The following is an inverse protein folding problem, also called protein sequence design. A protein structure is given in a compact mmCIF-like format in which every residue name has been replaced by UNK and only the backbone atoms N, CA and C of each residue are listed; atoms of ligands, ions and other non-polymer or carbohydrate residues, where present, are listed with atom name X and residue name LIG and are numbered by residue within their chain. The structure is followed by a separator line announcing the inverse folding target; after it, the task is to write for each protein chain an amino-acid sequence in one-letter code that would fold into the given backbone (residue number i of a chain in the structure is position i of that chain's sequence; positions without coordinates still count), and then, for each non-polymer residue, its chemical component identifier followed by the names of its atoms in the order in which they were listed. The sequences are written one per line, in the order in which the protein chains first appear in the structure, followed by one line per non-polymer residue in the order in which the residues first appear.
data_IF_457662035497
#
_entry.id   IF_457662035497
#
_cell.length_a   1.000
_cell.length_b   1.000
_cell.length_c   1.000
_cell.angle_alpha   90.00
_cell.angle_beta   90.00
_cell.angle_gamma   90.00
#
_symmetry.space_group_name_H-M   'P 1'
#
loop_
_entity.id
_entity.type
_entity.pdbx_description
1 polymer ?
#
# COMPACT_ATOMS: atom_id res chain seq x y z
N UNK A 1 6.65 3.47 23.68
CA UNK A 1 7.51 2.95 22.37
C UNK A 1 8.07 1.88 22.52
N UNK A 2 8.47 1.19 21.43
CA UNK A 2 9.04 -0.37 21.51
C UNK A 2 10.28 -0.19 19.94
N UNK A 3 11.02 -0.75 20.47
CA UNK A 3 11.85 -1.38 19.59
C UNK A 3 12.08 -2.10 18.69
N UNK A 4 12.23 -2.37 16.86
CA UNK A 4 11.89 -3.15 15.93
C UNK A 4 13.07 -3.47 15.63
N UNK A 5 13.97 -4.81 15.77
CA UNK A 5 15.04 -5.02 15.26
C UNK A 5 14.42 -5.65 13.70
N UNK A 6 15.38 -4.93 12.72
CA UNK A 6 15.29 -5.65 11.50
C UNK A 6 16.30 -6.95 10.96
N UNK A 7 15.14 -7.73 10.98
CA UNK A 7 15.24 -9.44 10.96
C UNK A 7 15.81 -9.72 9.34
N UNK A 8 15.25 -8.92 8.28
CA UNK A 8 15.87 -9.01 6.54
C UNK A 8 14.92 -8.10 6.35
N UNK A 9 15.74 -7.43 5.27
CA UNK A 9 15.36 -6.04 3.74
C UNK A 9 16.34 -6.63 2.76
N UNK A 10 15.05 -6.58 2.08
CA UNK A 10 15.26 -6.95 0.50
C UNK A 10 14.75 -5.75 -0.11
N UNK A 11 15.45 -4.87 -1.43
CA UNK A 11 14.53 -4.77 -2.68
C UNK A 11 13.95 -5.58 -3.49
N UNK A 12 12.52 -5.13 -3.47
CA UNK A 12 11.53 -5.85 -4.22
C UNK A 12 11.31 -5.20 -5.48
N UNK A 13 11.41 -3.85 -5.95
CA UNK A 13 11.82 -3.71 -6.82
C UNK A 13 12.77 -2.64 -7.15
N UNK A 14 13.14 -1.37 -8.13
CA UNK A 14 14.42 -0.61 -8.39
C UNK A 14 14.52 -0.02 -6.73
N UNK A 15 13.65 0.54 -6.75
CA UNK A 15 13.42 1.49 -5.60
C UNK A 15 12.17 1.32 -4.10
N UNK A 16 11.78 0.17 -4.29
CA UNK A 16 10.63 -0.59 -3.21
C UNK A 16 11.68 -1.32 -2.26
N UNK A 17 11.65 -0.88 -0.96
CA UNK A 17 12.48 -2.08 -0.05
C UNK A 17 11.34 -2.80 0.89
N UNK A 18 11.48 -3.88 0.63
CA UNK A 18 11.03 -4.77 1.94
C UNK A 18 11.69 -4.97 2.88
N UNK A 19 10.60 -4.67 4.21
CA UNK A 19 11.57 -4.94 5.61
C UNK A 19 10.87 -5.98 6.21
N UNK A 20 11.53 -6.89 6.93
CA UNK A 20 11.18 -8.00 8.19
C UNK A 20 11.48 -7.72 9.57
N UNK A 21 10.26 -6.84 10.10
CA UNK A 21 11.18 -6.82 11.91
C UNK A 21 10.50 -7.12 12.91
N UNK A 22 11.49 -7.82 14.00
CA UNK A 22 10.86 -8.30 15.52
C UNK A 22 9.65 -7.96 15.52
N UNK A 23 8.64 -8.77 16.14
CA UNK A 23 7.45 -7.77 16.51
C UNK A 23 6.98 -8.31 18.03
N UNK A 24 7.07 -7.20 18.51
CA UNK A 24 6.58 -7.37 20.14
C UNK A 24 5.92 -8.21 20.56
N UNK A 25 6.10 -8.74 21.53
CA UNK A 25 5.22 -9.54 22.58
C UNK A 25 4.42 -9.11 22.81
N UNK A 26 2.48 -9.99 22.40
CA UNK A 26 1.09 -9.53 22.69
C UNK A 26 0.94 -8.03 22.20
N UNK A 27 1.52 -8.01 20.77
CA UNK A 27 1.67 -6.58 19.67
C UNK A 27 0.24 -7.12 18.68
N UNK A 28 -0.85 -6.38 18.84
CA UNK A 28 -1.74 -6.30 17.73
C UNK A 28 -2.21 -5.49 16.97
N UNK A 29 -2.81 -5.72 16.06
CA UNK A 29 -3.23 -4.29 14.67
C UNK A 29 -3.82 -5.75 13.65
N UNK A 30 -4.47 -4.17 13.25
CA UNK A 30 -5.68 -5.03 11.89
C UNK A 30 -5.13 -4.59 11.02
N UNK A 31 -5.60 -5.46 9.87
CA UNK A 31 -5.06 -5.44 8.30
C UNK A 31 -5.59 -4.38 7.57
N UNK A 32 -4.53 -3.48 7.24
CA UNK A 32 -4.47 -1.76 6.51
C UNK A 32 -4.34 -0.82 7.91
N UNK A 33 -4.02 -1.21 9.03
CA UNK A 33 -2.85 -0.46 10.13
C UNK A 33 -2.17 -0.06 10.01
N UNK A 34 -1.96 1.49 10.11
CA UNK A 34 -0.43 1.79 10.34
C UNK A 34 0.07 2.21 11.80
N UNK A 35 1.96 2.01 11.34
CA UNK A 35 2.44 2.56 12.85
C UNK A 35 3.11 3.92 12.23
N UNK A 36 3.06 4.81 13.69
CA UNK A 36 4.31 5.70 13.24
C UNK A 36 5.56 4.92 13.60
N UNK A 37 6.88 5.31 12.84
CA UNK A 37 8.10 4.52 13.05
C UNK A 37 9.12 5.69 12.69
N UNK A 38 10.50 5.40 13.40
CA UNK A 38 11.59 6.44 13.24
C UNK A 38 12.54 5.70 13.78
N UNK A 39 13.59 6.02 12.96
CA UNK A 39 14.66 5.30 12.94
C UNK A 39 15.81 5.45 14.40
N UNK A 40 16.02 4.23 14.90
CA UNK A 40 16.65 4.38 15.91
C UNK A 40 18.49 4.58 16.44
N UNK A 41 18.64 5.98 15.55
CA UNK A 41 19.87 6.32 15.20
C UNK A 41 19.84 7.87 15.78
N UNK A 42 21.03 8.82 16.02
CA UNK A 42 21.05 9.89 16.58
C UNK A 42 20.82 10.52 15.25
N UNK A 43 19.75 11.45 15.68
CA UNK A 43 19.11 12.56 14.57
C UNK A 43 18.51 12.19 13.76
N UNK A 44 17.65 11.02 14.51
CA UNK A 44 16.36 10.06 13.31
C UNK A 44 15.54 10.08 14.33
N UNK A 45 15.90 9.88 15.57
CA UNK A 45 14.71 9.27 16.59
C UNK A 45 13.25 9.84 17.03
N UNK A 46 13.31 11.12 16.51
CA UNK A 46 12.18 11.77 16.26
C UNK A 46 11.95 12.74 14.98
N UNK A 47 12.42 11.68 13.92
CA UNK A 47 11.32 11.46 12.40
C UNK A 47 10.44 10.84 11.97
N UNK A 48 9.47 11.30 12.65
CA UNK A 48 8.19 9.97 13.04
C UNK A 48 7.09 9.89 10.98
N UNK A 49 7.18 9.01 11.07
CA UNK A 49 6.98 8.80 9.34
C UNK A 49 5.74 7.32 9.38
N UNK A 50 4.86 7.45 9.10
CA UNK A 50 3.59 6.46 9.11
C UNK A 50 3.84 5.25 8.12
N UNK A 51 3.83 4.12 8.19
CA UNK A 51 4.45 3.00 7.74
C UNK A 51 3.13 2.04 7.83
N UNK A 52 2.29 1.30 7.01
CA UNK A 52 1.76 0.65 7.33
C UNK A 52 2.19 -1.08 6.81
N UNK A 53 1.23 -1.65 7.78
CA UNK A 53 1.72 -3.12 8.19
C UNK A 53 0.97 -3.84 6.70
N UNK A 54 2.20 -4.75 6.26
CA UNK A 54 1.53 -5.28 5.16
C UNK A 54 1.47 -6.91 5.72
N UNK A 55 2.03 -7.43 6.55
CA UNK A 55 1.96 -8.90 6.92
C UNK A 55 0.82 -8.87 7.88
N UNK A 56 0.28 -10.22 8.20
CA UNK A 56 -0.86 -10.62 9.20
C UNK A 56 -0.37 -10.68 10.49
N UNK A 57 -1.66 -10.36 11.32
CA UNK A 57 -1.28 -10.69 12.96
C UNK A 57 -1.04 -11.26 13.21
N UNK A 58 -1.15 -13.21 12.73
CA UNK A 58 -1.02 -14.09 13.32
C UNK A 58 0.62 -14.14 13.22
N UNK A 59 1.07 -13.63 11.83
CA UNK A 59 2.94 -14.11 11.75
C UNK A 59 3.46 -13.85 13.16
N UNK A 60 4.26 -14.11 13.23
CA UNK A 60 5.97 -13.86 14.29
C UNK A 60 6.41 -12.87 14.06
N UNK A 61 6.34 -12.24 12.73
CA UNK A 61 7.22 -11.11 12.33
C UNK A 61 6.13 -10.07 11.97
N UNK A 62 6.69 -8.56 11.69
CA UNK A 62 6.00 -7.76 10.92
C UNK A 62 6.66 -7.15 9.87
N UNK A 63 5.68 -7.01 8.76
CA UNK A 63 6.35 -6.82 7.16
C UNK A 63 5.95 -5.30 7.08
N UNK A 64 7.06 -4.28 6.86
CA UNK A 64 6.53 -3.19 5.96
C UNK A 64 7.30 -2.74 4.34
N UNK A 65 6.27 -2.33 3.94
CA UNK A 65 7.44 -2.03 2.64
C UNK A 65 7.69 -0.70 2.46
N UNK A 66 8.63 -0.16 1.52
CA UNK A 66 8.60 1.23 1.85
C UNK A 66 9.75 1.53 0.31
N UNK A 67 8.85 2.73 -0.12
CA UNK A 67 9.48 3.27 -1.32
C UNK A 67 10.54 4.23 -0.44
N UNK A 68 12.34 3.69 -1.36
CA UNK A 68 13.52 4.61 -1.02
C UNK A 68 13.29 5.93 -1.93
N UNK A 69 13.51 7.13 -1.64
CA UNK A 69 13.62 8.26 -2.48
C UNK A 69 15.20 8.86 -2.25
N UNK A 70 16.18 8.59 -2.49
CA UNK A 70 17.59 9.05 -2.71
C UNK A 70 18.04 9.75 -3.01
N UNK A 71 17.02 10.88 -3.68
CA UNK A 71 17.18 12.44 -3.98
C UNK A 71 17.03 13.41 -3.31
N UNK A 72 17.21 13.07 -1.93
CA UNK A 72 16.43 13.80 -0.34
C UNK A 72 17.47 13.34 0.67
N UNK A 73 17.83 13.44 1.52
CA UNK A 73 18.28 13.59 3.12
C UNK A 73 16.94 13.29 3.64
N UNK A 74 16.18 12.22 3.62
CA UNK A 74 15.31 11.86 4.41
C UNK A 74 14.60 10.76 4.97
N UNK A 75 13.91 10.30 5.25
CA UNK A 75 13.57 9.17 6.65
C UNK A 75 13.39 7.87 5.13
N UNK A 76 13.28 7.91 4.47
CA UNK A 76 13.27 6.68 3.49
C UNK A 76 14.50 6.89 2.52
N UNK A 77 15.35 7.61 2.68
CA UNK A 77 16.81 7.59 2.14
C UNK A 77 17.49 7.00 3.49
N UNK A 78 17.29 7.33 4.72
CA UNK A 78 18.19 6.78 5.76
C UNK A 78 17.34 5.17 5.21
N UNK A 79 16.33 4.80 5.56
CA UNK A 79 15.92 3.54 5.67
C UNK A 79 16.76 2.68 4.23
N UNK A 80 16.85 3.43 3.57
CA UNK A 80 17.86 2.77 2.48
C UNK A 80 18.59 1.95 2.45
N UNK A 81 19.68 2.67 3.74
CA UNK A 81 20.82 2.37 4.01
C UNK A 81 20.82 1.35 5.41
N UNK A 82 20.07 1.05 5.96
CA UNK A 82 19.58 0.22 6.80
C UNK A 82 20.09 -1.64 6.61
N UNK A 83 20.55 -2.01 7.22
CA UNK A 83 20.88 -3.45 7.44
C UNK A 83 20.26 -4.04 8.03
N UNK A 84 20.52 -5.60 8.48
CA UNK A 84 19.80 -6.79 8.75
C UNK A 84 20.82 -6.02 10.29
N UNK A 85 19.72 -5.99 11.88
CA UNK A 85 20.36 -5.96 12.89
C UNK A 85 20.18 -4.58 13.31
N UNK A 86 19.71 -3.29 12.47
CA UNK A 86 19.69 -2.28 12.77
C UNK A 86 18.11 -1.89 12.52
N UNK A 87 17.58 -0.90 14.27
CA UNK A 87 16.47 -0.36 15.16
C UNK A 87 15.58 0.03 14.21
N UNK A 88 14.50 0.09 14.41
CA UNK A 88 13.41 0.61 14.33
C UNK A 88 12.56 0.99 15.67
N UNK A 89 11.76 2.64 15.76
CA UNK A 89 11.49 2.59 16.80
C UNK A 89 9.90 2.56 16.69
N UNK A 90 8.95 1.95 17.41
CA UNK A 90 7.69 2.04 16.85
C UNK A 90 6.77 2.87 17.88
N UNK A 91 5.93 3.75 17.66
CA UNK A 91 5.45 4.43 18.16
C UNK A 91 4.09 4.15 18.84
N UNK A 92 3.01 4.79 17.89
CA UNK A 92 1.68 4.55 18.29
C UNK A 92 0.90 4.12 16.76
N UNK A 93 -0.06 3.02 16.88
CA UNK A 93 -0.28 2.60 15.98
C UNK A 93 -1.91 3.12 15.79
N UNK A 94 -2.01 3.07 14.30
CA UNK A 94 -3.43 4.18 13.99
C UNK A 94 -3.95 3.45 12.44
N UNK A 95 -5.40 3.85 12.35
CA UNK A 95 -6.00 3.25 11.32
C UNK A 95 -5.75 4.06 10.22
N UNK A 96 -5.05 3.66 9.21
CA UNK A 96 -5.33 4.47 7.65
C UNK A 96 -6.68 3.86 6.85
N UNK A 97 -6.52 2.72 6.45
CA UNK A 97 -7.68 2.00 5.63
C UNK A 97 -8.01 0.69 6.63
N UNK A 98 -9.63 0.98 6.90
CA UNK A 98 -10.34 -0.36 7.83
C UNK A 98 -11.31 -0.96 6.25
N UNK A 99 -10.89 -2.63 6.40
CA UNK A 99 -11.75 -3.11 5.55
C UNK A 99 -13.16 -2.93 6.57
N UNK A 100 -13.93 -2.95 5.56
CA UNK A 100 -15.51 -2.52 5.65
C UNK A 100 -16.94 -3.34 4.37
N UNK A 101 -16.31 -4.55 4.23
CA UNK A 101 -16.73 -5.46 3.19
C UNK A 101 -16.25 -5.36 1.72
N UNK A 102 -17.24 -6.05 1.21
CA UNK A 102 -16.60 -6.09 -0.40
C UNK A 102 -16.50 -4.81 -1.17
N UNK A 103 -15.67 -4.55 -2.09
CA UNK A 103 -15.61 -3.22 -2.95
C UNK A 103 -14.73 -3.29 -4.02
N UNK A 104 -14.20 -1.67 -4.53
CA UNK A 104 -13.72 -1.94 -5.66
C UNK A 104 -11.83 -0.96 -4.53
N UNK A 105 -10.93 -1.48 -4.89
CA UNK A 105 -9.89 -0.94 -4.44
C UNK A 105 -8.84 -0.46 -6.01
N UNK A 106 -8.17 1.23 -5.13
CA UNK A 106 -7.99 1.99 -6.14
C UNK A 106 -6.59 2.61 -5.31
N UNK A 107 -5.73 1.81 -6.17
CA UNK A 107 -4.21 2.37 -5.64
C UNK A 107 -3.59 2.84 -6.65
N UNK A 108 -2.38 4.15 -5.78
CA UNK A 108 -1.60 4.56 -6.39
C UNK A 108 -0.29 4.59 -6.10
N UNK A 109 0.93 3.74 -7.11
CA UNK A 109 1.99 3.59 -6.42
C UNK A 109 2.30 2.34 -4.95
N UNK A 110 2.87 3.29 -4.09
CA UNK A 110 2.99 2.73 -2.46
C UNK A 110 1.29 2.75 -1.83
N UNK A 111 0.45 3.65 -2.30
CA UNK A 111 -1.30 3.30 -1.84
C UNK A 111 -1.74 1.84 -1.70
N UNK A 112 -1.22 0.84 -2.38
CA UNK A 112 -1.48 -0.68 -1.95
C UNK A 112 -0.97 -1.27 -0.79
N UNK A 113 -0.03 -0.60 -0.01
CA UNK A 113 0.19 -0.98 1.35
C UNK A 113 -0.67 -1.27 2.43
N UNK A 114 -1.94 -0.32 2.48
CA UNK A 114 -2.74 -0.49 3.62
C UNK A 114 -3.46 -2.09 3.08
N UNK A 115 -3.70 -2.03 1.69
CA UNK A 115 -4.56 -3.33 0.86
C UNK A 115 -3.79 -4.50 1.14
N UNK A 116 -2.77 -5.11 1.12
CA UNK A 116 -1.85 -6.01 1.03
C UNK A 116 -2.00 -6.93 2.08
N UNK A 117 -1.71 -6.39 3.19
CA UNK A 117 -2.89 -6.76 4.26
C UNK A 117 -4.14 -7.77 4.27
N UNK A 118 -4.69 -6.75 3.47
CA UNK A 118 -6.29 -6.84 2.96
C UNK A 118 -6.52 -8.26 2.78
N UNK A 119 -5.38 -7.83 1.50
CA UNK A 119 -6.47 -8.88 0.34
C UNK A 119 -5.61 -9.98 1.12
N UNK A 120 -4.41 -10.09 1.79
CA UNK A 120 -3.79 -11.51 2.51
C UNK A 120 -4.67 -11.98 3.44
N UNK A 121 -5.55 -11.75 3.75
CA UNK A 121 -6.38 -12.40 4.89
C UNK A 121 -7.62 -12.49 4.50
N UNK A 122 -7.91 -11.69 3.46
CA UNK A 122 -9.17 -12.20 2.57
C UNK A 122 -8.75 -13.74 1.89
N UNK A 123 -7.40 -13.41 1.31
CA UNK A 123 -7.12 -14.79 0.02
C UNK A 123 -6.91 -16.00 1.28
N UNK A 124 -6.62 -16.00 2.52
CA UNK A 124 -6.39 -16.95 3.25
C UNK A 124 -7.78 -17.78 3.96
N UNK A 125 -8.51 -16.60 4.18
CA UNK A 125 -10.33 -16.69 4.43
C UNK A 125 -11.09 -17.22 3.31
N UNK A 126 -11.10 -17.20 2.04
CA UNK A 126 -11.68 -17.73 0.78
C UNK A 126 -12.64 -16.69 0.57
N UNK A 127 -12.27 -15.24 1.08
CA UNK A 127 -13.41 -13.77 0.85
C UNK A 127 -12.81 -12.73 -0.17
N UNK A 128 -12.06 -12.76 -1.05
CA UNK A 128 -12.30 -12.48 -2.03
C UNK A 128 -13.39 -11.99 -2.94
N UNK A 129 -14.54 -12.44 -3.39
CA UNK A 129 -15.85 -12.31 -3.82
C UNK A 129 -15.74 -11.11 -3.62
N UNK A 130 -16.09 -10.33 -5.16
CA UNK A 130 -16.71 -9.10 -5.02
C UNK A 130 -15.60 -8.09 -5.08
N UNK A 131 -14.11 -8.66 -4.59
CA UNK A 131 -12.87 -7.86 -4.12
C UNK A 131 -12.18 -7.28 -5.88
N UNK A 132 -12.20 -6.50 -5.73
CA UNK A 132 -11.26 -5.81 -7.01
C UNK A 132 -10.05 -4.83 -7.11
N UNK A 133 -9.24 -4.50 -7.83
CA UNK A 133 -7.91 -3.83 -7.85
C UNK A 133 -7.79 -3.04 -9.05
N UNK A 134 -7.92 -1.79 -8.75
CA UNK A 134 -7.20 -0.93 -9.97
C UNK A 134 -6.29 -0.42 -9.40
N UNK A 135 -5.01 -0.47 -9.96
CA UNK A 135 -3.28 -0.20 -9.37
C UNK A 135 -3.23 0.79 -10.97
N UNK A 136 -2.99 1.89 -10.13
CA UNK A 136 -2.12 3.27 -11.06
C UNK A 136 -0.19 2.86 -10.52
N UNK A 137 0.61 2.61 -11.77
CA UNK A 137 1.70 2.44 -11.39
C UNK A 137 2.16 3.99 -12.90
N UNK A 138 3.34 4.36 -12.53
CA UNK A 138 4.45 4.14 -13.56
C UNK A 138 4.76 3.54 -14.28
N UNK A 139 5.52 2.77 -14.87
CA UNK A 139 6.02 1.19 -15.43
C UNK A 139 5.40 0.03 -14.64
N UNK A 140 5.68 -0.88 -15.64
CA UNK A 140 5.18 -2.29 -15.10
C UNK A 140 6.95 -2.86 -14.22
N UNK A 141 7.38 -2.03 -14.43
CA UNK A 141 8.89 -2.12 -12.99
C UNK A 141 8.98 -1.89 -11.51
N UNK A 142 7.38 -1.02 -11.56
CA UNK A 142 7.17 -0.01 -10.45
C UNK A 142 6.00 -0.79 -9.50
N UNK A 143 5.90 -1.72 -10.55
CA UNK A 143 4.62 -2.83 -9.75
C UNK A 143 5.30 -3.53 -8.26
N UNK A 144 4.71 -3.42 -7.20
CA UNK A 144 4.74 -3.46 -6.26
C UNK A 144 4.33 -5.06 -5.72
N UNK A 145 4.46 -6.42 -5.50
CA UNK A 145 4.18 -7.52 -5.34
C UNK A 145 3.32 -8.23 -6.85
N UNK A 146 3.52 -7.76 -7.41
CA UNK A 146 2.98 -8.30 -8.93
C UNK A 146 2.43 -9.41 -9.07
N UNK A 147 2.96 -10.53 -8.76
CA UNK A 147 3.16 -12.37 -8.30
C UNK A 147 2.40 -12.65 -7.41
N UNK A 148 2.01 -11.63 -6.38
CA UNK A 148 1.23 -12.38 -5.41
C UNK A 148 -0.32 -11.36 -5.49
N UNK A 149 0.16 -10.26 -5.84
CA UNK A 149 -1.79 -9.76 -6.54
C UNK A 149 -2.25 -10.68 -7.53
N UNK A 150 -1.16 -10.92 -8.37
CA UNK A 150 -2.08 -11.82 -9.55
C UNK A 150 -2.44 -13.33 -8.92
N UNK A 151 -1.77 -14.05 -7.92
CA UNK A 151 -2.50 -14.94 -7.36
C UNK A 151 -3.53 -14.66 -6.58
N UNK A 152 -3.49 -13.90 -6.03
CA UNK A 152 -4.82 -13.59 -4.93
C UNK A 152 -5.72 -12.81 -6.00
N UNK A 153 -5.71 -12.08 -6.81
CA UNK A 153 -7.20 -11.42 -7.32
C UNK A 153 -7.18 -12.19 -8.83
N UNK A 154 -6.13 -12.92 -9.40
CA UNK A 154 -6.54 -12.77 -10.73
C UNK A 154 -7.10 -12.09 -11.52
N UNK A 155 -7.80 -12.36 -12.75
CA UNK A 155 -8.77 -11.58 -13.29
C UNK A 155 -9.09 -9.90 -12.46
N UNK A 156 -9.69 -9.52 -11.28
CA UNK A 156 -9.61 -9.08 -10.91
C UNK A 156 -8.80 -8.01 -10.53
N UNK A 157 -7.52 -7.80 -10.99
CA UNK A 157 -6.65 -7.08 -10.32
C UNK A 157 -6.28 -6.35 -11.92
N UNK A 158 -6.32 -5.16 -12.33
CA UNK A 158 -6.04 -4.77 -13.65
C UNK A 158 -4.91 -3.73 -13.15
N UNK A 159 -3.51 -3.79 -13.74
CA UNK A 159 -2.78 -2.50 -13.37
C UNK A 159 -3.22 -1.20 -14.56
N UNK A 160 -2.39 -0.29 -14.84
CA UNK A 160 -2.68 1.01 -15.41
C UNK A 160 -1.51 1.56 -15.43
N UNK A 161 -1.00 1.99 -16.27
CA UNK A 161 0.82 2.72 -16.62
C UNK A 161 0.72 3.83 -17.43
N UNK A 162 1.16 5.10 -16.32
CA UNK A 162 1.36 6.21 -16.45
C UNK A 162 2.39 6.56 -17.49
N UNK A 163 3.04 5.62 -17.67
CA UNK A 163 4.66 5.64 -18.30
C UNK A 163 4.56 4.65 -18.76
N UNK A 164 5.18 3.94 -20.60
CA UNK A 164 6.09 2.80 -20.78
C UNK A 164 6.78 3.40 -21.33
N UNK A 165 7.96 2.40 -21.46
CA UNK A 165 9.25 3.21 -22.43
C UNK A 165 9.04 2.15 -23.51
N UNK A 166 8.02 2.02 -24.30
CA UNK A 166 7.04 1.23 -24.84
C UNK A 166 7.02 1.17 -26.93
N UNK A 167 7.21 1.28 -27.78
CA UNK A 167 6.91 1.74 -28.38
C UNK A 167 5.47 1.74 -28.54
N UNK A 168 4.75 2.42 -29.19
CA UNK A 168 3.41 2.01 -29.23
C UNK A 168 1.96 2.02 -27.97
N UNK A 169 3.28 2.15 -26.44
CA UNK A 169 2.07 2.37 -25.62
C UNK A 169 1.29 3.81 -25.35
N UNK A 170 0.12 3.51 -24.93
CA UNK A 170 -0.73 4.92 -25.19
C UNK A 170 -0.91 5.11 -23.63
N UNK A 171 -0.51 6.24 -23.03
CA UNK A 171 -0.27 6.27 -21.51
C UNK A 171 -1.62 6.65 -21.20
N UNK A 172 -2.07 5.83 -19.89
CA UNK A 172 -3.51 5.63 -19.34
C UNK A 172 -3.32 6.17 -17.78
N UNK A 173 -4.27 6.87 -17.26
CA UNK A 173 -4.17 6.93 -15.72
C UNK A 173 -5.43 6.34 -15.50
N UNK A 174 -6.21 6.27 -14.19
CA UNK A 174 -6.86 6.06 -13.44
C UNK A 174 -7.28 7.44 -13.41
N UNK A 175 -8.44 7.61 -14.28
CA UNK A 175 -9.22 8.98 -14.31
C UNK A 175 -11.01 9.08 -14.52
N UNK A 176 -11.40 9.57 -14.67
CA UNK A 176 -13.22 9.68 -14.83
C UNK A 176 -13.65 8.86 -15.94
N UNK A 177 -12.86 8.96 -17.12
CA UNK A 177 -13.09 8.04 -18.00
C UNK A 177 -13.06 6.52 -17.86
N UNK A 178 -11.55 6.12 -17.21
CA UNK A 178 -11.25 4.92 -17.30
C UNK A 178 -12.20 4.18 -16.16
N UNK A 179 -12.25 5.24 -15.56
CA UNK A 179 -13.32 4.46 -13.95
C UNK A 179 -14.99 4.18 -15.00
N UNK A 180 -15.47 5.13 -16.03
CA UNK A 180 -16.57 5.01 -16.58
C UNK A 180 -16.46 3.29 -17.30
N UNK A 181 -15.13 3.13 -18.17
CA UNK A 181 -14.76 2.66 -19.16
C UNK A 181 -14.85 1.30 -18.44
N UNK A 182 -14.94 1.30 -17.03
CA UNK A 182 -14.26 -0.06 -16.41
C UNK A 182 -14.95 -0.11 -15.30
N UNK A 183 -15.51 0.40 -14.56
CA UNK A 183 -16.53 0.30 -13.71
C UNK A 183 -18.06 0.56 -14.25
N UNK A 184 -19.28 -1.05 -14.21
CA UNK A 184 -20.48 -0.93 -14.68
C UNK A 184 -21.72 -0.11 -13.35
N UNK A 185 -21.21 -0.17 -12.62
CA UNK A 185 -21.90 0.36 -11.37
C UNK A 185 -20.99 0.85 -10.29
N UNK A 186 -21.67 2.18 -9.80
CA UNK A 186 -20.84 2.71 -8.98
C UNK A 186 -21.50 3.05 -7.29
N UNK A 187 -22.38 2.22 -7.28
CA UNK A 187 -22.86 1.99 -5.79
C UNK A 187 -22.28 0.59 -5.22
N UNK A 188 -21.35 0.65 -5.12
CA UNK A 188 -20.20 0.26 -4.10
C UNK A 188 -19.25 0.53 -3.41
N UNK A 189 -18.94 0.34 -2.46
CA UNK A 189 -17.56 0.42 -1.65
C UNK A 189 -16.45 0.60 -2.72
N UNK A 190 -15.92 1.74 -2.10
CA UNK A 190 -14.35 2.12 -2.93
C UNK A 190 -13.37 2.19 -1.51
N UNK A 191 -11.91 1.81 -1.85
CA UNK A 191 -11.18 1.81 -1.11
C UNK A 191 -10.06 2.51 -1.77
N UNK A 192 -9.32 4.07 -1.27
CA UNK A 192 -8.63 4.57 -2.20
C UNK A 192 -7.63 5.18 -1.24
N UNK A 193 -6.36 4.63 -2.01
CA UNK A 193 -4.69 5.17 -1.29
C UNK A 193 -4.01 5.83 -2.64
N UNK A 194 -3.53 6.60 -2.24
CA UNK A 194 -2.46 6.83 -3.61
C UNK A 194 -1.39 8.77 -2.42
N UNK A 195 -0.65 8.96 -3.60
CA UNK A 195 -0.66 10.38 -3.55
C UNK A 195 -1.55 10.99 -3.57
N UNK A 196 -1.69 12.16 -2.69
CA UNK A 196 -2.84 13.25 -2.66
C UNK A 196 -3.53 13.60 -3.32
N UNK A 197 -2.93 14.12 -4.78
CA UNK A 197 -3.86 14.97 -6.35
C UNK A 197 -4.38 13.23 -6.52
N UNK A 198 -3.63 12.45 -6.84
CA UNK A 198 -4.72 11.17 -7.24
C UNK A 198 -5.74 10.90 -6.59
N UNK A 199 -5.95 10.68 -5.05
CA UNK A 199 -6.81 10.38 -4.14
C UNK A 199 -7.87 11.54 -4.23
N UNK A 200 -7.67 12.53 -3.80
CA UNK A 200 -8.10 13.74 -4.37
C UNK A 200 -9.18 13.49 -5.93
N UNK A 201 -8.93 13.58 -6.72
CA UNK A 201 -9.14 13.37 -8.24
C UNK A 201 -10.12 12.41 -8.23
N UNK A 202 -9.99 10.96 -7.89
CA UNK A 202 -10.62 9.95 -7.50
C UNK A 202 -11.68 10.14 -7.05
N UNK A 203 -11.55 10.24 -5.91
CA UNK A 203 -12.62 10.68 -4.80
C UNK A 203 -13.96 11.63 -5.30
N UNK A 204 -13.27 12.13 -6.28
CA UNK A 204 -14.43 13.80 -6.52
C UNK A 204 -14.45 13.30 -7.70
N UNK A 205 -14.14 12.12 -8.93
CA UNK A 205 -14.32 11.54 -9.81
C UNK A 205 -15.69 10.39 -9.67
N UNK A 206 -15.21 9.28 -8.49
CA UNK A 206 -16.63 8.70 -8.11
C UNK A 206 -17.52 9.33 -7.21
N UNK A 207 -17.48 10.94 -6.80
CA UNK A 207 -18.95 10.65 -6.45
C UNK A 207 -19.93 11.49 -7.25
N UNK A 208 -19.02 11.99 -8.51
CA UNK A 208 -19.70 12.41 -9.63
C UNK A 208 -20.06 11.60 -10.14
N UNK A 209 -19.99 10.40 -10.21
CA UNK A 209 -20.53 9.67 -10.95
C UNK A 209 -21.58 8.43 -10.73
N UNK A 210 -21.60 8.76 -9.17
CA UNK A 210 -23.07 8.53 -8.41
C UNK A 210 -22.43 7.38 -7.19
N UNK A 211 -21.17 7.38 -6.76
CA UNK A 211 -20.89 6.92 -5.55
C UNK A 211 -21.06 7.76 -4.29
N UNK A 212 -21.55 6.60 -3.43
CA UNK A 212 -21.61 7.19 -1.97
C UNK A 212 -20.94 7.24 -0.73
N UNK A 213 -20.43 8.78 -1.14
CA UNK A 213 -19.28 9.22 -0.08
C UNK A 213 -18.98 8.81 1.23
N UNK A 214 -20.69 7.83 1.81
CA UNK A 214 -20.19 7.19 3.21
C UNK A 214 -19.72 6.05 3.11
N UNK A 215 -19.67 5.15 1.48
CA UNK A 215 -18.74 4.20 1.18
C UNK A 215 -17.67 4.65 0.76
N UNK A 216 -16.75 5.89 0.31
CA UNK A 216 -15.37 5.72 0.34
C UNK A 216 -14.80 5.82 1.65
N UNK A 217 -13.57 4.97 1.33
CA UNK A 217 -12.47 4.73 2.58
C UNK A 217 -11.20 5.12 1.55
N UNK A 218 -10.68 6.29 2.40
CA UNK A 218 -9.58 6.76 2.05
C UNK A 218 -8.56 7.09 3.46
#
# INVERSE_FOLDING_TARGET
MQTLKIISNQYITHNVKRFVLEKPKDFTYAPGQSAVISINIPGWENQLRPYTFTSLQHWDYLEIIVKIYEEHEGVSAQLGKLNTGAELLLHEVFGTIKYKGPGIFIAGGTGITPFIAIFRALFESGNLRKVALLYSNRTKDDIILHDELTKMLGPAYKNVFTKEGVIGFRERRIDRKYLIETIGNFDSRFYVCGPQDFTEEICEALVSLGADPEYLVV
#
